data_IF_931127874016
#
_entry.id   IF_931127874016
#
_cell.length_a   1.000
_cell.length_b   1.000
_cell.length_c   1.000
_cell.angle_alpha   90.00
_cell.angle_beta   90.00
_cell.angle_gamma   90.00
#
_symmetry.space_group_name_H-M   'P 1'
#
loop_
_entity.id
_entity.type
_entity.pdbx_description
1 polymer ?
#
# COMPACT_ATOMS: atom_id res chain seq x y z
N UNK A 1 38.16 3.89 30.31
CA UNK A 1 37.38 4.83 29.60
C UNK A 1 36.22 4.05 28.93
N UNK A 2 35.27 4.77 29.81
CA UNK A 2 33.55 4.17 29.40
C UNK A 2 33.16 4.12 28.59
N UNK A 3 33.48 3.66 27.19
CA UNK A 3 33.54 4.05 26.04
C UNK A 3 31.17 3.62 26.30
N UNK A 4 30.74 4.51 26.57
CA UNK A 4 28.64 4.34 26.18
C UNK A 4 28.62 4.36 24.96
N UNK A 5 28.21 3.16 25.02
CA UNK A 5 27.62 2.28 24.30
C UNK A 5 25.77 2.80 23.79
N UNK A 6 25.91 3.99 23.23
CA UNK A 6 24.25 4.60 22.57
C UNK A 6 23.92 3.63 22.20
N UNK A 7 22.59 2.84 22.53
CA UNK A 7 21.85 2.10 21.37
C UNK A 7 21.33 2.81 20.89
N UNK A 8 21.69 3.30 19.28
CA UNK A 8 20.54 4.30 18.51
C UNK A 8 19.92 3.06 17.92
N UNK A 9 18.50 3.86 18.43
CA UNK A 9 16.92 2.90 18.12
C UNK A 9 17.03 3.14 16.59
N UNK A 10 17.45 2.07 15.91
CA UNK A 10 17.15 2.21 14.20
C UNK A 10 16.14 3.06 13.50
N UNK A 11 16.05 3.80 13.14
CA UNK A 11 14.76 4.02 12.14
C UNK A 11 14.74 3.50 11.25
N UNK A 12 13.31 3.53 10.56
CA UNK A 12 12.61 2.83 9.55
C UNK A 12 13.70 2.70 8.70
N UNK A 13 14.04 4.44 8.18
CA UNK A 13 14.84 4.40 7.24
C UNK A 13 16.28 3.59 7.44
N UNK A 14 16.52 3.44 8.20
CA UNK A 14 18.43 2.68 8.84
C UNK A 14 17.83 1.33 8.29
N UNK A 15 16.81 0.81 8.55
CA UNK A 15 16.19 -0.43 8.57
C UNK A 15 16.25 -1.05 7.01
N UNK A 16 15.79 0.12 6.17
CA UNK A 16 15.88 -0.11 4.87
C UNK A 16 17.19 -0.15 3.99
N UNK A 17 17.95 0.79 4.60
CA UNK A 17 19.14 0.87 3.96
C UNK A 17 20.14 -0.34 4.45
N UNK A 18 20.07 -0.98 5.73
CA UNK A 18 21.09 -2.04 5.73
C UNK A 18 20.44 -3.20 5.26
N UNK A 19 19.14 -3.39 5.24
CA UNK A 19 18.41 -5.04 4.86
C UNK A 19 18.26 -4.61 2.74
N UNK A 20 18.42 -3.65 2.33
CA UNK A 20 17.68 -3.06 1.02
C UNK A 20 18.98 -2.33 0.59
N UNK A 21 19.20 -1.43 0.56
CA UNK A 21 20.28 -0.46 -0.07
C UNK A 21 21.45 -1.14 -0.06
N UNK A 22 21.89 -0.77 1.24
CA UNK A 22 23.33 -1.23 1.07
C UNK A 22 23.69 -2.73 0.85
N UNK A 23 23.31 -3.30 0.97
CA UNK A 23 23.12 -5.13 0.13
C UNK A 23 23.39 -5.09 -1.33
N UNK A 24 22.52 -4.05 -1.89
CA UNK A 24 22.64 -4.62 -3.40
C UNK A 24 23.52 -3.39 -4.06
N UNK A 25 23.85 -2.19 -3.02
CA UNK A 25 25.39 -1.98 -3.51
C UNK A 25 26.76 -2.38 -3.70
N UNK A 26 26.89 -3.03 -2.56
CA UNK A 26 27.94 -4.17 -2.18
C UNK A 26 27.58 -5.25 -3.42
N UNK A 27 26.20 -5.61 -3.66
CA UNK A 27 25.96 -6.54 -5.00
C UNK A 27 26.92 -5.81 -6.15
N UNK A 28 26.60 -4.61 -6.43
CA UNK A 28 27.25 -3.94 -7.56
C UNK A 28 26.47 -2.91 -8.14
N UNK A 29 25.52 -2.61 -7.67
CA UNK A 29 24.59 -1.44 -7.88
C UNK A 29 25.30 -0.34 -8.29
N UNK A 30 25.34 0.51 -9.17
CA UNK A 30 25.98 2.27 -9.09
C UNK A 30 24.92 2.81 -9.82
N UNK A 31 25.27 4.84 -9.08
CA UNK A 31 24.26 5.34 -9.72
C UNK A 31 24.47 5.38 -11.20
N UNK A 32 23.82 5.96 -11.79
CA UNK A 32 23.51 5.86 -13.51
C UNK A 32 24.52 6.89 -13.70
N UNK A 33 24.95 6.96 -15.59
CA UNK A 33 26.04 7.75 -15.78
C UNK A 33 25.10 8.92 -15.76
N UNK A 34 24.24 8.82 -16.73
CA UNK A 34 23.49 10.50 -16.80
C UNK A 34 22.87 11.37 -15.36
N UNK A 35 23.10 10.45 -14.44
CA UNK A 35 22.22 11.11 -13.10
C UNK A 35 23.72 11.93 -12.55
N UNK A 36 23.47 13.12 -11.52
CA UNK A 36 24.05 13.97 -10.34
C UNK A 36 24.04 13.24 -9.52
N UNK A 37 25.05 12.96 -8.40
CA UNK A 37 25.52 12.66 -7.41
C UNK A 37 24.41 12.80 -6.34
N UNK A 38 24.24 13.98 -6.46
CA UNK A 38 23.18 14.56 -5.57
C UNK A 38 21.55 14.17 -6.20
N UNK A 39 21.14 13.59 -6.99
CA UNK A 39 20.30 13.23 -7.69
C UNK A 39 20.02 12.03 -7.21
N UNK A 40 21.28 11.22 -6.95
CA UNK A 40 21.16 9.59 -6.84
C UNK A 40 20.90 9.85 -5.91
N UNK A 41 21.66 10.58 -4.58
CA UNK A 41 21.87 10.61 -3.21
C UNK A 41 19.84 10.55 -3.01
N UNK A 42 19.74 11.81 -3.32
CA UNK A 42 18.14 11.88 -3.26
C UNK A 42 17.45 10.90 -3.63
N UNK A 43 17.11 10.04 -5.09
CA UNK A 43 16.67 9.09 -5.30
C UNK A 43 17.08 7.93 -3.52
N UNK A 44 18.22 7.42 -3.45
CA UNK A 44 17.94 6.74 -2.12
C UNK A 44 17.55 7.32 -1.08
N UNK A 45 17.08 8.07 -0.82
CA UNK A 45 16.58 8.56 0.06
C UNK A 45 14.99 8.74 0.20
N UNK A 46 14.78 8.39 -1.29
CA UNK A 46 13.39 8.80 -1.50
C UNK A 46 12.73 7.14 -1.27
N UNK A 47 13.98 6.10 -1.93
CA UNK A 47 14.27 4.84 -2.35
C UNK A 47 13.34 3.98 -0.61
N UNK A 48 14.35 4.83 0.10
CA UNK A 48 14.38 4.46 1.82
C UNK A 48 13.18 4.63 2.95
N UNK A 49 12.54 5.94 2.16
CA UNK A 49 11.14 6.27 2.27
C UNK A 49 10.17 5.35 1.66
N UNK A 50 9.80 5.10 0.28
CA UNK A 50 8.92 4.61 -0.18
C UNK A 50 8.94 2.65 0.16
N UNK A 51 10.13 2.57 0.87
CA UNK A 51 10.16 0.91 1.35
C UNK A 51 9.66 0.77 2.73
N UNK A 52 9.70 2.05 3.47
CA UNK A 52 9.30 2.49 4.96
C UNK A 52 8.49 1.04 5.67
N UNK A 53 7.50 1.14 4.90
CA UNK A 53 6.28 0.38 4.93
C UNK A 53 6.96 -1.60 5.08
N UNK A 54 7.66 -1.68 4.64
CA UNK A 54 7.68 -3.49 4.37
C UNK A 54 8.79 -3.74 5.56
N UNK A 55 8.25 -4.71 6.27
CA UNK A 55 8.67 -5.73 7.17
C UNK A 55 10.00 -6.25 6.72
N UNK A 56 10.87 -6.87 7.46
CA UNK A 56 12.39 -7.13 6.95
C UNK A 56 12.18 -8.57 6.03
N UNK A 57 11.23 -9.17 6.32
CA UNK A 57 10.95 -10.17 5.56
C UNK A 57 10.82 -10.17 3.99
N UNK A 58 10.02 -8.70 3.74
CA UNK A 58 9.73 -8.29 2.86
C UNK A 58 10.85 -7.62 2.27
N UNK A 59 11.33 -6.59 2.88
CA UNK A 59 12.69 -6.11 2.03
C UNK A 59 13.53 -7.10 1.76
N UNK A 60 13.97 -8.14 2.90
CA UNK A 60 14.89 -9.66 2.03
C UNK A 60 14.39 -9.95 0.70
N UNK A 61 13.04 -10.06 0.66
CA UNK A 61 12.17 -10.70 -0.64
C UNK A 61 12.63 -9.61 -1.79
N UNK A 62 12.50 -8.39 -1.98
CA UNK A 62 12.63 -7.29 -2.75
C UNK A 62 13.86 -7.19 -3.55
N UNK A 63 14.23 -7.21 -2.21
CA UNK A 63 16.53 -7.32 -2.61
C UNK A 63 16.62 -8.34 -3.76
N UNK A 64 15.91 -9.81 -2.94
CA UNK A 64 16.62 -10.68 -4.02
C UNK A 64 15.90 -10.13 -5.69
N UNK A 65 14.57 -10.44 -5.21
CA UNK A 65 13.88 -9.99 -6.93
C UNK A 65 14.90 -8.40 -7.48
N UNK A 66 15.23 -7.50 -7.07
CA UNK A 66 16.28 -6.63 -7.53
C UNK A 66 17.77 -7.13 -8.11
N UNK A 67 18.19 -8.08 -7.74
CA UNK A 67 19.29 -8.35 -7.55
C UNK A 67 19.21 -8.66 -9.60
N UNK A 68 18.22 -8.86 -9.88
CA UNK A 68 18.59 -8.83 -11.63
C UNK A 68 17.96 -8.20 -12.30
N UNK A 69 17.81 -7.34 -11.86
CA UNK A 69 16.95 -6.01 -12.34
C UNK A 69 17.98 -4.36 -12.58
N UNK A 70 19.18 -4.17 -12.71
CA UNK A 70 19.93 -3.41 -12.75
C UNK A 70 19.89 -2.67 -14.43
N UNK A 71 19.68 -1.38 -14.22
CA UNK A 71 19.38 -0.92 -15.81
C UNK A 71 21.13 -0.77 -16.19
N UNK A 72 21.01 -0.02 -17.46
CA UNK A 72 22.10 0.27 -18.34
C UNK A 72 22.71 -0.90 -19.11
N UNK A 73 23.67 -0.75 -19.80
CA UNK A 73 24.61 -1.55 -21.03
C UNK A 73 25.27 -2.85 -20.09
N UNK A 74 25.27 -2.49 -19.03
CA UNK A 74 26.19 -3.52 -17.90
C UNK A 74 24.98 -4.23 -16.74
N UNK A 75 23.71 -3.81 -17.16
CA UNK A 75 23.00 -3.82 -16.14
C UNK A 75 23.05 -4.00 -14.81
N UNK A 76 23.92 -2.85 -14.19
CA UNK A 76 24.86 -1.93 -13.23
C UNK A 76 23.99 -0.62 -12.57
N UNK A 77 23.44 -0.19 -13.24
CA UNK A 77 22.25 1.07 -12.63
C UNK A 77 21.46 1.07 -11.84
N UNK A 78 21.44 1.37 -11.04
CA UNK A 78 20.24 1.07 -10.26
C UNK A 78 18.75 1.73 -10.88
N UNK A 79 17.51 0.79 -10.47
CA UNK A 79 16.61 1.04 -11.40
C UNK A 79 15.66 1.71 -10.84
N UNK A 80 14.92 2.63 -11.71
CA UNK A 80 14.15 3.70 -11.28
C UNK A 80 12.64 3.29 -10.39
N UNK A 81 12.47 3.90 -9.79
CA UNK A 81 11.10 4.14 -8.73
C UNK A 81 10.26 3.47 -9.30
N UNK A 82 10.13 3.79 -10.53
CA UNK A 82 8.86 3.37 -11.33
C UNK A 82 9.26 1.64 -11.63
N UNK A 83 9.91 1.18 -11.55
CA UNK A 83 10.08 -0.36 -11.64
C UNK A 83 10.28 -1.27 -10.53
N UNK A 84 11.39 -0.43 -8.90
CA UNK A 84 11.15 -0.66 -7.65
C UNK A 84 9.62 -0.63 -7.23
N UNK A 85 9.01 0.29 -7.48
CA UNK A 85 7.80 0.65 -6.74
C UNK A 85 6.42 -0.44 -7.61
N UNK A 86 6.29 -0.98 -8.65
CA UNK A 86 5.82 -2.53 -8.59
C UNK A 86 5.98 -3.84 -7.85
N UNK A 87 7.24 -3.74 -7.88
CA UNK A 87 7.31 -4.88 -7.22
C UNK A 87 7.67 -4.97 -5.86
N UNK A 88 8.04 -3.93 -4.88
CA UNK A 88 7.62 -4.00 -3.71
C UNK A 88 5.86 -3.47 -3.78
N UNK A 89 4.77 -3.04 -4.07
CA UNK A 89 3.54 -3.32 -4.43
C UNK A 89 3.16 -4.48 -4.17
N UNK A 90 3.52 -5.47 -5.34
CA UNK A 90 3.41 -6.56 -5.45
C UNK A 90 3.59 -8.48 -4.07
N UNK A 91 4.79 -7.52 -3.53
CA UNK A 91 5.08 -7.90 -2.36
C UNK A 91 3.99 -7.47 -0.56
N UNK A 92 3.52 -6.33 -0.79
CA UNK A 92 2.84 -5.92 -0.11
C UNK A 92 1.80 -4.53 -0.46
N UNK A 93 0.58 -4.41 -0.66
CA UNK A 93 -0.25 -3.52 -0.86
C UNK A 93 0.36 -2.41 -0.14
N UNK A 94 0.43 -0.82 -0.80
CA UNK A 94 0.43 -0.19 0.15
C UNK A 94 -0.86 0.38 0.94
N UNK A 95 -0.90 0.38 1.83
CA UNK A 95 -2.44 1.00 2.24
C UNK A 95 -2.68 2.11 1.47
N UNK A 96 -4.06 2.53 1.29
CA UNK A 96 -4.68 3.47 0.55
C UNK A 96 -4.31 4.91 0.90
N UNK A 97 -4.60 4.83 2.21
CA UNK A 97 -4.01 6.33 3.37
C UNK A 97 -2.79 6.64 3.22
N UNK A 98 -1.84 6.08 2.46
CA UNK A 98 -0.34 6.48 2.48
C UNK A 98 -0.50 7.12 0.71
N UNK A 99 -1.51 6.86 0.32
CA UNK A 99 -1.41 7.56 -1.06
C UNK A 99 -2.20 8.98 -1.28
N UNK A 100 -1.57 9.87 -1.32
CA UNK A 100 -2.47 10.73 -1.13
C UNK A 100 -3.09 11.87 -2.28
N UNK A 101 -3.04 11.48 -3.54
CA UNK A 101 -4.23 11.34 -4.32
C UNK A 101 -5.65 10.66 -4.20
N UNK A 102 -4.98 9.47 -3.30
CA UNK A 102 -5.87 8.32 -3.36
C UNK A 102 -7.25 8.64 -1.86
N UNK A 103 -6.53 9.03 -1.40
CA UNK A 103 -6.82 9.44 -0.11
C UNK A 103 -7.72 10.61 -0.10
N UNK A 104 -7.61 11.18 -0.90
CA UNK A 104 -8.33 12.48 -1.28
C UNK A 104 -9.71 12.68 -1.76
N UNK A 105 -9.48 11.26 -2.68
CA UNK A 105 -11.03 10.78 -3.53
C UNK A 105 -11.79 11.18 -2.36
N UNK A 106 -11.68 10.35 -1.31
CA UNK A 106 -13.00 9.99 0.03
C UNK A 106 -12.74 11.27 0.42
N UNK A 107 -11.75 12.26 0.73
CA UNK A 107 -11.67 13.59 1.19
C UNK A 107 -12.73 14.48 0.39
N UNK A 108 -13.05 14.32 -0.89
CA UNK A 108 -13.89 14.87 -1.48
C UNK A 108 -15.10 15.28 -1.65
N UNK A 109 -16.09 15.51 -2.30
CA UNK A 109 -17.52 15.37 -2.60
C UNK A 109 -17.63 13.61 -2.17
N UNK A 110 -16.87 13.18 -3.26
CA UNK A 110 -17.26 11.52 -3.60
C UNK A 110 -17.58 10.82 -2.53
N UNK A 111 -16.59 10.91 -1.12
CA UNK A 111 -16.43 10.26 -0.22
C UNK A 111 -18.09 10.27 0.41
N UNK A 112 -18.90 10.89 0.64
CA UNK A 112 -20.29 11.31 1.40
C UNK A 112 -20.79 11.17 0.29
N UNK A 113 -21.13 11.01 -0.68
CA UNK A 113 -21.64 10.24 -2.17
C UNK A 113 -21.93 9.11 -1.84
N UNK A 114 -20.44 7.97 -2.16
CA UNK A 114 -20.26 6.35 -1.81
C UNK A 114 -20.91 6.01 -0.69
N UNK A 115 -20.75 6.99 0.62
CA UNK A 115 -21.38 6.74 1.70
C UNK A 115 -22.69 6.43 1.50
N UNK A 116 -23.71 7.55 1.04
CA UNK A 116 -24.90 7.64 0.73
C UNK A 116 -25.72 6.67 -0.57
N UNK A 117 -24.65 6.34 -1.33
CA UNK A 117 -25.04 5.46 -2.38
C UNK A 117 -24.68 4.10 -1.69
N UNK A 118 -24.66 3.55 -0.80
CA UNK A 118 -23.94 2.25 -0.04
C UNK A 118 -22.71 1.74 -1.25
N UNK A 119 -21.52 2.51 -1.75
CA UNK A 119 -20.74 1.77 -2.68
C UNK A 119 -19.29 2.27 -1.57
N UNK A 120 -19.17 2.84 -0.57
CA UNK A 120 -17.76 3.18 -0.19
C UNK A 120 -17.21 2.08 0.22
N UNK A 121 -17.06 0.97 1.02
CA UNK A 121 -16.34 -0.13 0.97
C UNK A 121 -16.20 -0.33 -0.60
N UNK A 122 -17.00 -1.10 -1.95
CA UNK A 122 -16.63 -1.58 -3.12
C UNK A 122 -15.66 -0.23 -3.37
N UNK A 123 -15.76 0.80 -3.56
CA UNK A 123 -14.91 1.71 -3.79
C UNK A 123 -13.66 1.66 -3.21
N UNK A 124 -13.19 1.61 -1.80
CA UNK A 124 -12.15 1.48 -1.25
C UNK A 124 -11.47 0.45 -1.40
N UNK A 125 -12.21 -0.52 -2.12
CA UNK A 125 -11.71 -2.09 -2.42
C UNK A 125 -11.07 -1.47 -4.22
N UNK A 126 -11.95 -1.37 -4.67
CA UNK A 126 -11.38 -0.78 -6.19
C UNK A 126 -10.32 0.32 -6.25
N UNK A 127 -9.94 1.67 -5.70
CA UNK A 127 -9.18 2.34 -5.12
C UNK A 127 -7.85 1.51 -5.06
N UNK A 128 -8.04 0.81 -3.51
CA UNK A 128 -6.73 -0.59 -3.09
C UNK A 128 -6.12 -1.40 -4.37
N UNK A 129 -7.56 -2.15 -4.81
CA UNK A 129 -6.64 -2.93 -5.95
C UNK A 129 -5.72 -1.96 -7.37
N UNK A 130 -6.84 -0.85 -8.16
CA UNK A 130 -6.24 0.06 -9.26
C UNK A 130 -5.27 0.80 -9.01
N UNK A 131 -5.49 1.75 -7.84
CA UNK A 131 -4.34 3.41 -7.24
C UNK A 131 -4.65 4.28 -8.03
N UNK A 132 -6.59 3.91 -8.47
CA UNK A 132 -6.83 4.79 -9.66
C UNK A 132 -8.25 5.00 -9.72
N UNK A 133 -9.30 6.26 -9.63
CA UNK A 133 -10.37 6.44 -9.53
C UNK A 133 -10.64 5.61 -10.34
N UNK A 134 -12.48 5.34 -10.49
CA UNK A 134 -13.27 4.42 -11.32
C UNK A 134 -13.31 5.75 -12.28
N UNK A 135 -12.90 5.65 -13.73
CA UNK A 135 -13.59 6.41 -14.83
C UNK A 135 -13.83 6.22 -16.08
N UNK A 136 -14.51 5.06 -16.24
CA UNK A 136 -15.14 4.54 -17.38
C UNK A 136 -16.34 3.63 -16.70
N UNK A 137 -17.84 3.62 -17.64
CA UNK A 137 -18.83 2.89 -17.05
C UNK A 137 -18.44 0.92 -16.68
N UNK A 138 -17.51 0.57 -17.14
CA UNK A 138 -17.02 -0.48 -16.85
C UNK A 138 -16.45 -0.37 -15.58
N UNK A 139 -15.77 0.53 -14.73
CA UNK A 139 -15.37 0.36 -13.28
C UNK A 139 -16.40 0.62 -12.48
N UNK A 140 -17.40 1.20 -13.15
CA UNK A 140 -18.44 1.76 -11.85
C UNK A 140 -19.95 0.73 -12.17
N UNK A 141 -19.51 0.08 -12.80
CA UNK A 141 -20.57 -1.35 -13.23
C UNK A 141 -19.33 -2.37 -11.93
N UNK A 142 -18.74 -2.64 -12.23
CA UNK A 142 -17.72 -3.73 -11.12
C UNK A 142 -17.78 -3.33 -9.96
N UNK A 143 -18.28 -1.42 -9.29
CA UNK A 143 -18.25 -1.23 -7.97
C UNK A 143 -19.81 -1.37 -7.58
N UNK A 144 -20.52 -1.32 -8.28
CA UNK A 144 -22.11 -1.15 -7.78
C UNK A 144 -22.19 -2.57 -7.72
N UNK A 145 -21.82 -3.72 -8.80
CA UNK A 145 -21.91 -5.17 -8.40
C UNK A 145 -21.85 -5.09 -7.26
N UNK A 146 -19.91 -5.27 -6.99
CA UNK A 146 -19.41 -5.49 -5.63
C UNK A 146 -20.35 -4.90 -4.13
N UNK A 147 -20.69 -3.78 -4.69
CA UNK A 147 -21.07 -3.16 -3.48
C UNK A 147 -22.78 -3.91 -2.89
N UNK A 148 -23.46 -4.26 -4.30
CA UNK A 148 -24.67 -5.84 -3.98
C UNK A 148 -24.07 -6.87 -3.29
N UNK A 149 -23.20 -7.20 -3.49
CA UNK A 149 -22.52 -8.34 -3.34
C UNK A 149 -22.18 -8.06 -2.03
N UNK A 150 -21.95 -6.86 -1.63
CA UNK A 150 -21.05 -6.78 -0.09
C UNK A 150 -22.62 -6.97 1.05
N UNK A 151 -23.68 -6.06 0.22
CA UNK A 151 -24.83 -5.39 0.96
C UNK A 151 -25.81 -6.90 1.36
N UNK A 152 -25.80 -7.63 0.31
CA UNK A 152 -26.12 -9.10 0.34
C UNK A 152 -25.19 -9.80 1.54
N UNK A 153 -24.34 -9.86 1.40
CA UNK A 153 -22.82 -10.67 2.57
C UNK A 153 -23.65 -10.30 3.50
N UNK A 154 -23.20 -8.85 3.90
CA UNK A 154 -23.42 -8.25 4.81
C UNK A 154 -24.73 -8.59 5.84
N UNK A 155 -26.04 -8.24 5.17
CA UNK A 155 -27.56 -8.89 5.89
C UNK A 155 -27.44 -10.60 5.79
N UNK A 156 -26.63 -11.74 5.02
CA UNK A 156 -27.07 -12.64 5.32
C UNK A 156 -26.22 -13.27 6.52
N UNK A 157 -25.17 -12.79 6.67
CA UNK A 157 -24.01 -12.96 7.43
C UNK A 157 -23.98 -12.71 8.80
N UNK A 158 -24.76 -11.26 8.75
CA UNK A 158 -25.43 -10.57 10.03
C UNK A 158 -26.54 -11.16 10.92
N UNK A 159 -26.93 -11.50 9.69
CA UNK A 159 -28.98 -12.47 10.03
C UNK A 159 -28.14 -14.23 11.20
N UNK A 160 -27.27 -14.43 10.24
CA UNK A 160 -26.74 -15.82 11.03
C UNK A 160 -26.16 -15.71 12.27
N UNK A 161 -25.51 -14.46 12.37
CA UNK A 161 -24.94 -13.86 13.72
C UNK A 161 -25.69 -13.72 14.64
N UNK A 162 -26.78 -13.00 14.57
CA UNK A 162 -27.64 -12.91 15.51
C UNK A 162 -28.65 -13.57 15.81
N UNK A 163 -28.89 -14.87 15.20
CA UNK A 163 -29.43 -16.42 15.31
C UNK A 163 -28.63 -17.56 16.30
N UNK A 164 -27.38 -16.91 16.13
CA UNK A 164 -25.98 -17.95 16.66
C UNK A 164 -26.17 -18.80 16.11
N UNK A 165 -26.20 -18.65 14.82
CA UNK A 165 -25.68 -19.48 13.90
C UNK A 165 -24.77 -19.73 12.66
N UNK A 166 -23.84 -18.25 12.72
CA UNK A 166 -22.80 -18.21 11.62
C UNK A 166 -21.66 -19.23 12.24
N UNK A 167 -20.95 -19.21 11.14
CA UNK A 167 -19.46 -20.05 11.03
C UNK A 167 -18.34 -18.68 11.18
N UNK A 168 -17.31 -19.43 11.38
CA UNK A 168 -16.43 -19.03 11.67
C UNK A 168 -16.02 -18.07 10.78
N UNK A 169 -16.05 -18.63 9.52
CA UNK A 169 -15.86 -17.77 7.83
C UNK A 169 -17.03 -16.46 7.81
N UNK A 170 -18.22 -16.73 8.40
CA UNK A 170 -18.91 -15.74 8.65
C UNK A 170 -18.42 -14.43 9.31
N UNK A 171 -18.01 -14.87 10.68
CA UNK A 171 -17.37 -13.95 11.55
C UNK A 171 -16.10 -12.90 10.97
N UNK A 172 -15.08 -14.09 10.32
CA UNK A 172 -14.14 -13.36 9.58
C UNK A 172 -14.76 -12.57 8.48
N UNK A 173 -15.25 -12.91 7.94
CA UNK A 173 -15.94 -12.03 6.88
C UNK A 173 -16.40 -10.66 7.46
N UNK A 174 -17.81 -10.37 8.64
CA UNK A 174 -18.11 -9.44 8.86
C UNK A 174 -17.10 -8.80 9.77
N UNK A 175 -15.67 -9.17 10.62
CA UNK A 175 -14.89 -8.41 11.10
C UNK A 175 -13.43 -7.51 9.85
N UNK A 176 -13.78 -8.57 8.68
CA UNK A 176 -13.09 -7.89 7.44
C UNK A 176 -14.20 -6.56 7.13
N UNK A 177 -14.96 -6.78 7.23
CA UNK A 177 -15.96 -6.05 6.03
C UNK A 177 -16.55 -4.44 7.11
N UNK A 178 -16.11 -4.84 8.50
CA UNK A 178 -16.13 -3.85 9.48
C UNK A 178 -14.95 -3.07 9.33
N UNK A 179 -13.69 -3.61 9.43
CA UNK A 179 -12.28 -2.74 9.77
C UNK A 179 -12.02 -2.37 8.22
N UNK A 180 -12.91 -2.96 6.50
CA UNK A 180 -12.56 -2.05 5.10
C UNK A 180 -13.51 -0.66 5.73
N UNK A 181 -15.01 -0.57 6.30
CA UNK A 181 -15.82 0.37 6.33
C UNK A 181 -15.33 1.53 7.04
N UNK A 182 -14.84 1.09 8.54
CA UNK A 182 -14.11 1.92 9.09
C UNK A 182 -12.96 2.44 8.61
N UNK A 183 -12.27 1.84 8.02
CA UNK A 183 -10.80 2.77 7.25
C UNK A 183 -11.36 3.80 6.25
N UNK A 184 -12.17 3.32 5.31
CA UNK A 184 -13.07 4.17 4.44
C UNK A 184 -13.72 5.52 5.30
N UNK A 185 -14.03 5.26 5.98
CA UNK A 185 -14.81 5.92 7.07
C UNK A 185 -14.11 7.04 7.20
N UNK A 186 -12.81 6.61 7.94
CA UNK A 186 -11.61 7.69 8.46
C UNK A 186 -11.35 8.32 7.44
N UNK A 187 -11.74 8.38 6.28
CA UNK A 187 -11.30 9.02 4.96
C UNK A 187 -12.14 10.09 4.36
N UNK A 188 -13.11 10.19 5.12
CA UNK A 188 -14.50 11.22 4.95
C UNK A 188 -13.90 12.40 5.63
N UNK A 189 -14.40 13.41 4.87
CA UNK A 189 -14.41 14.92 5.91
C UNK A 189 -15.33 14.90 6.92
N UNK A 190 -15.12 16.14 7.53
CA UNK A 190 -15.35 16.00 9.09
C UNK A 190 -16.97 16.06 8.91
N UNK A 191 -17.55 16.13 10.21
CA UNK A 191 -19.08 16.23 10.64
C UNK A 191 -19.83 15.42 9.07
N UNK A 192 -19.08 14.54 8.78
CA UNK A 192 -20.06 13.19 7.69
C UNK A 192 -20.46 11.97 8.75
N UNK A 193 -21.41 12.30 9.42
CA UNK A 193 -22.02 11.06 10.15
C UNK A 193 -23.26 11.33 10.30
#
# INVERSE_FOLDING_TARGET
MTDEQTTKIETKRDRVRRLLIDPLTEHGFRKPGDVSAERHAKFLVDLADGMAYLSDAQLEQLRQVLNYRGEGKDKRGWPRMATIMPLAEALAPRPLEEIPVIASWFGSARGPQALEEGTLVAEFEFLTKFKRPPLRDGDWMRVRQRAAEHDHDKRVRSDRQRRGVASADDLQWLAWHDKMEARAMALLPEGTA
#
